data_IF_546816894221
#
_entry.id   IF_546816894221
#
_cell.length_a   1.000
_cell.length_b   1.000
_cell.length_c   1.000
_cell.angle_alpha   90.00
_cell.angle_beta   90.00
_cell.angle_gamma   90.00
#
_symmetry.space_group_name_H-M   'P 1'
#
loop_
_entity.id
_entity.type
_entity.pdbx_description
1 polymer ?
#
# COMPACT_ATOMS: atom_id res chain seq x y z
N UNK A 1 -5.62 -6.30 1.90
CA UNK A 1 -4.39 -6.27 2.17
C UNK A 1 -3.04 -6.47 0.87
N UNK A 2 -3.20 -7.36 0.55
CA UNK A 2 -1.29 -7.69 -0.58
C UNK A 2 -1.98 -6.60 -1.68
N UNK A 3 -2.98 -6.85 -2.00
CA UNK A 3 -3.66 -5.73 -3.47
C UNK A 3 -3.32 -4.77 -3.24
N UNK A 4 -3.98 -3.87 -2.49
CA UNK A 4 -3.93 -2.53 -1.61
C UNK A 4 -2.45 -2.07 -1.56
N UNK A 5 -2.00 -3.06 -0.84
CA UNK A 5 -0.23 -2.69 -0.69
C UNK A 5 0.41 -2.16 -2.05
N UNK A 6 0.43 -3.38 -3.27
CA UNK A 6 0.46 -3.43 -4.40
C UNK A 6 0.07 -2.50 -5.27
N UNK A 7 -0.70 -2.16 -5.42
CA UNK A 7 -1.65 -0.40 -6.65
C UNK A 7 -1.70 0.51 -5.92
N UNK A 8 -1.58 0.39 -4.48
CA UNK A 8 -1.26 1.63 -3.53
C UNK A 8 -0.01 1.92 -2.96
N UNK A 9 0.81 1.32 -3.60
CA UNK A 9 2.93 1.56 -3.35
C UNK A 9 2.54 2.24 -2.09
N UNK A 10 1.97 1.19 -0.68
CA UNK A 10 2.00 0.92 0.20
C UNK A 10 3.32 0.33 1.06
N UNK A 11 4.58 1.06 1.97
CA UNK A 11 4.72 0.32 2.74
C UNK A 11 4.01 -0.20 3.97
N UNK A 12 4.33 -1.38 4.19
CA UNK A 12 3.90 -2.53 4.93
C UNK A 12 3.54 -2.31 6.49
N UNK A 13 4.57 -1.53 6.74
CA UNK A 13 3.95 -0.29 8.21
C UNK A 13 3.25 0.49 8.22
N UNK A 14 2.45 0.95 7.17
CA UNK A 14 1.58 1.91 6.81
C UNK A 14 0.30 0.95 6.72
N UNK A 15 -0.03 -0.46 6.76
CA UNK A 15 -0.80 -1.00 6.78
C UNK A 15 -0.82 -2.33 7.90
N UNK A 16 0.54 -2.26 9.17
CA UNK A 16 0.44 -3.28 10.15
C UNK A 16 0.91 -2.01 11.45
N UNK A 17 0.70 -2.99 12.45
CA UNK A 17 1.36 -2.44 13.84
C UNK A 17 2.16 -3.46 13.85
N UNK A 18 3.51 -2.57 15.02
CA UNK A 18 4.66 -3.18 15.48
C UNK A 18 5.11 -4.32 16.15
N UNK A 19 5.36 -5.53 15.81
CA UNK A 19 5.45 -6.75 16.58
C UNK A 19 5.64 -6.69 18.25
N UNK A 20 6.55 -5.87 18.46
CA UNK A 20 6.74 -5.70 20.18
C UNK A 20 5.60 -4.51 20.39
N UNK A 21 4.81 -5.16 21.51
CA UNK A 21 3.36 -4.48 21.84
C UNK A 21 3.95 -3.32 22.13
N UNK A 22 5.06 -2.58 23.01
CA UNK A 22 5.64 -1.67 24.14
C UNK A 22 5.89 -0.40 22.57
N UNK A 23 5.78 -0.73 21.59
CA UNK A 23 6.28 -0.10 20.42
C UNK A 23 5.21 0.35 19.52
N UNK A 24 4.30 -0.10 20.07
CA UNK A 24 2.48 0.14 18.89
C UNK A 24 1.83 1.23 19.73
N UNK A 25 1.68 2.07 18.55
CA UNK A 25 0.74 3.31 18.36
C UNK A 25 -0.46 3.55 17.98
N UNK A 26 -1.65 2.87 18.12
CA UNK A 26 -2.72 3.27 17.87
C UNK A 26 -3.36 4.72 16.69
N UNK A 27 -2.48 5.37 17.69
CA UNK A 27 -2.95 6.71 16.62
C UNK A 27 -2.03 7.12 15.53
N UNK A 28 -1.19 5.98 15.07
CA UNK A 28 -0.48 6.02 13.64
C UNK A 28 -1.11 4.68 12.49
N UNK A 29 -2.62 4.08 13.00
CA UNK A 29 -3.10 2.98 12.41
C UNK A 29 -4.35 3.64 11.30
N UNK A 30 -4.41 3.30 10.40
CA UNK A 30 -5.32 3.70 9.30
C UNK A 30 -6.88 3.38 10.16
N UNK A 31 -7.49 4.81 10.00
CA UNK A 31 -8.70 4.52 10.37
C UNK A 31 -9.87 4.03 9.17
N UNK A 32 -11.05 3.26 9.63
CA UNK A 32 -12.02 2.37 8.81
C UNK A 32 -12.75 3.84 8.09
N UNK A 33 -13.08 4.65 8.94
CA UNK A 33 -13.82 6.53 8.66
C UNK A 33 -12.90 6.96 7.42
N UNK A 34 -11.73 6.47 7.23
CA UNK A 34 -10.97 7.68 5.82
C UNK A 34 -11.36 6.65 5.04
N UNK A 35 -11.84 5.14 5.13
CA UNK A 35 -11.50 4.62 4.02
C UNK A 35 -12.96 5.15 3.37
N UNK A 36 -13.00 5.23 1.71
CA UNK A 36 -14.46 5.55 0.94
C UNK A 36 -14.14 4.50 -0.29
N UNK A 37 -15.75 4.41 -0.83
CA UNK A 37 -15.56 3.38 -2.22
C UNK A 37 -16.22 4.41 -3.18
N UNK A 38 -16.10 3.98 -3.94
CA UNK A 38 -16.53 4.57 -5.65
C UNK A 38 -17.20 3.77 -6.49
N UNK A 39 -17.16 4.20 -7.57
CA UNK A 39 -17.57 3.04 -8.56
C UNK A 39 -16.32 2.50 -9.42
N UNK A 40 -15.47 3.83 -9.76
CA UNK A 40 -13.68 3.46 -9.92
C UNK A 40 -12.99 2.74 -9.11
N UNK A 41 -13.05 3.57 -8.05
CA UNK A 41 -11.84 3.58 -7.53
C UNK A 41 -12.29 3.05 -5.74
N UNK A 42 -11.38 3.16 -4.81
CA UNK A 42 -11.31 3.37 -3.52
C UNK A 42 -10.04 3.98 -2.73
N UNK A 43 -10.32 4.69 -1.50
CA UNK A 43 -9.51 5.41 -1.22
C UNK A 43 -9.20 5.36 0.78
N UNK A 44 -8.42 5.84 1.07
CA UNK A 44 -8.10 6.40 2.79
C UNK A 44 -7.05 7.32 3.00
N UNK A 45 -7.15 7.18 4.30
CA UNK A 45 -6.09 8.25 4.87
C UNK A 45 -5.01 7.56 5.45
N UNK A 46 -3.95 8.00 5.11
CA UNK A 46 -2.68 7.60 6.14
C UNK A 46 -2.36 8.60 6.88
N UNK A 47 -2.46 8.21 8.78
CA UNK A 47 -2.49 9.62 9.24
C UNK A 47 -1.01 9.84 9.74
N UNK A 48 -0.31 9.27 9.28
CA UNK A 48 1.76 9.74 9.40
C UNK A 48 2.23 9.31 8.27
N UNK A 49 3.02 10.45 7.67
CA UNK A 49 3.88 10.29 6.82
C UNK A 49 5.19 11.25 7.27
N UNK A 50 6.08 10.57 6.76
CA UNK A 50 7.82 11.55 7.64
C UNK A 50 8.01 12.66 6.74
N UNK A 51 7.33 12.81 5.66
CA UNK A 51 7.95 14.47 4.33
C UNK A 51 6.44 14.95 4.78
N UNK A 52 5.52 14.97 5.40
CA UNK A 52 4.01 15.85 5.68
C UNK A 52 3.97 17.42 6.15
N UNK A 53 4.42 18.23 4.76
CA UNK A 53 4.93 19.71 5.10
C UNK A 53 3.42 20.04 4.95
N UNK A 54 2.37 19.71 4.06
CA UNK A 54 1.49 19.68 3.11
C UNK A 54 -0.22 19.61 3.63
N UNK A 55 -0.05 18.45 4.22
CA UNK A 55 -1.57 17.95 4.69
C UNK A 55 -2.83 17.46 3.87
N UNK A 56 -2.17 17.50 2.02
CA UNK A 56 -2.80 16.62 1.37
C UNK A 56 -2.40 15.65 0.61
N UNK A 57 -0.87 15.17 1.06
CA UNK A 57 -0.35 14.25 0.84
C UNK A 57 -0.50 12.77 1.11
N UNK A 58 -1.47 12.72 2.12
CA UNK A 58 -1.85 11.38 2.96
C UNK A 58 -2.87 10.44 2.32
N UNK A 59 -3.81 10.75 0.93
CA UNK A 59 -4.54 10.08 0.65
C UNK A 59 -3.85 8.83 -0.23
N UNK A 60 -4.51 8.16 -0.34
CA UNK A 60 -3.81 6.29 -1.01
C UNK A 60 -5.69 6.35 -1.96
N UNK A 61 -5.42 7.00 -3.18
CA UNK A 61 -6.21 6.45 -4.20
C UNK A 61 -5.69 5.26 -4.78
N UNK A 62 -6.64 4.19 -5.17
CA UNK A 62 -6.27 3.03 -5.91
C UNK A 62 -7.42 2.51 -6.78
N UNK A 63 -7.54 2.86 -8.72
CA UNK A 63 -7.93 2.68 -8.84
C UNK A 63 -7.55 1.38 -10.17
N UNK A 64 -7.66 -0.03 -9.10
CA UNK A 64 -7.47 -0.88 -9.82
C UNK A 64 -9.27 -2.11 -9.77
N UNK A 65 -9.44 -2.40 -10.88
CA UNK A 65 -10.40 -3.10 -10.57
C UNK A 65 -10.74 -4.21 -9.85
N UNK A 66 -9.66 -5.01 -9.74
CA UNK A 66 -9.42 -6.55 -8.74
C UNK A 66 -9.34 -6.07 -7.56
N UNK A 67 -8.67 -5.14 -6.87
CA UNK A 67 -8.31 -4.40 -5.73
C UNK A 67 -9.45 -3.99 -5.07
N UNK A 68 -10.10 -3.08 -5.96
CA UNK A 68 -11.87 -2.93 -6.20
C UNK A 68 -12.57 -3.80 -5.16
N UNK A 69 -12.52 -4.99 -6.12
CA UNK A 69 -13.58 -5.80 -5.82
C UNK A 69 -13.16 -6.44 -4.83
N UNK A 70 -11.70 -6.90 -4.34
CA UNK A 70 -11.29 -7.64 -2.41
C UNK A 70 -10.97 -6.59 -1.59
N UNK A 71 -11.35 -5.08 -1.40
CA UNK A 71 -11.60 -4.32 -0.98
C UNK A 71 -12.79 -4.01 -0.95
N UNK A 72 -13.57 -4.23 -1.35
CA UNK A 72 -14.85 -4.21 -0.88
C UNK A 72 -15.94 -5.26 -0.47
N UNK A 73 -15.35 -6.25 -0.89
CA UNK A 73 -15.49 -7.97 -0.10
C UNK A 73 -14.66 -8.05 1.33
N UNK A 74 -13.67 -7.05 1.09
CA UNK A 74 -13.14 -7.38 2.80
C UNK A 74 -13.69 -6.10 3.85
N UNK A 75 -13.95 -5.38 3.20
CA UNK A 75 -15.01 -4.15 4.03
C UNK A 75 -16.27 -5.02 4.93
N UNK A 76 -16.88 -5.68 3.50
CA UNK A 76 -18.31 -5.53 3.89
C UNK A 76 -18.15 -6.73 5.51
N UNK A 77 -16.98 -7.80 5.36
CA UNK A 77 -16.57 -8.73 5.77
C UNK A 77 -16.24 -8.27 7.09
N UNK A 78 -15.06 -7.29 7.37
CA UNK A 78 -14.67 -6.59 8.34
C UNK A 78 -15.87 -5.48 9.33
N UNK A 79 -16.71 -4.61 8.51
CA UNK A 79 -17.97 -3.97 9.12
C UNK A 79 -19.13 -4.97 9.60
N UNK A 80 -19.22 -6.20 9.43
CA UNK A 80 -20.47 -7.19 9.70
C UNK A 80 -19.70 -8.28 10.96
N UNK A 81 -18.64 -7.92 10.98
CA UNK A 81 -17.72 -9.01 12.34
C UNK A 81 -17.33 -7.71 13.32
N UNK A 82 -16.90 -6.77 12.88
CA UNK A 82 -16.56 -5.49 13.48
C UNK A 82 -16.57 -4.34 13.12
N UNK A 83 -17.92 -3.87 13.98
CA UNK A 83 -18.69 -2.71 13.44
C UNK A 83 -17.94 -1.70 13.91
N UNK A 84 -17.42 -1.68 15.59
CA UNK A 84 -16.82 -0.45 15.88
C UNK A 84 -15.56 -0.50 16.32
N UNK A 85 -14.58 -1.44 15.89
CA UNK A 85 -13.53 -1.18 15.73
C UNK A 85 -13.35 -0.29 14.50
N UNK A 86 -12.32 0.97 15.31
CA UNK A 86 -11.89 2.21 14.17
C UNK A 86 -10.84 1.60 13.37
N UNK A 87 -10.10 1.33 12.94
CA UNK A 87 -8.79 0.50 12.66
C UNK A 87 -9.32 -0.32 11.17
N UNK A 88 -8.96 0.38 9.93
CA UNK A 88 -9.48 -0.51 8.56
C UNK A 88 -8.81 -1.51 8.70
N UNK A 89 -7.39 -2.12 8.94
CA UNK A 89 -6.98 -2.91 8.42
C UNK A 89 -6.91 -4.21 9.73
N UNK A 90 -7.76 -4.97 9.75
CA UNK A 90 -8.01 -6.13 10.52
C UNK A 90 -7.71 -7.72 10.24
N UNK A 91 -7.75 -8.49 11.32
CA UNK A 91 -7.56 -9.87 11.06
C UNK A 91 -8.75 -10.51 11.84
N UNK A 92 -9.09 -11.62 11.29
CA UNK A 92 -10.22 -12.47 11.37
C UNK A 92 -10.47 -12.52 13.56
N UNK A 93 -9.53 -12.24 14.11
CA UNK A 93 -9.70 -12.19 15.67
C UNK A 93 -10.09 -10.34 15.54
N UNK A 94 -10.28 -9.56 14.87
CA UNK A 94 -10.36 -7.83 15.12
C UNK A 94 -9.03 -7.30 15.39
N UNK A 95 -7.96 -8.01 15.70
CA UNK A 95 -6.72 -7.04 15.98
C UNK A 95 -6.22 -6.36 14.65
N UNK A 96 -5.34 -5.88 14.56
CA UNK A 96 -4.58 -4.96 13.56
C UNK A 96 -3.53 -6.12 13.77
N UNK A 97 -3.62 -6.45 12.04
CA UNK A 97 -2.32 -7.24 11.85
C UNK A 97 -0.85 -6.83 12.20
N UNK A 98 0.23 -7.46 12.60
CA UNK A 98 1.53 -7.40 12.52
C UNK A 98 2.49 -7.23 11.50
N UNK A 99 3.59 -6.74 11.47
CA UNK A 99 4.32 -7.39 10.18
C UNK A 99 4.73 -8.75 10.20
N UNK A 100 5.32 -9.62 11.09
CA UNK A 100 5.32 -10.79 11.27
C UNK A 100 3.96 -12.13 10.88
N UNK A 101 2.92 -11.11 11.40
CA UNK A 101 1.60 -11.89 10.61
C UNK A 101 1.33 -12.04 9.21
N UNK A 102 1.65 -10.48 8.82
CA UNK A 102 1.34 -10.38 7.44
C UNK A 102 2.55 -10.96 6.64
N UNK A 103 3.72 -11.33 7.04
CA UNK A 103 4.90 -12.28 6.32
C UNK A 103 4.58 -13.78 5.82
N UNK A 104 3.76 -14.07 6.96
CA UNK A 104 3.56 -15.13 7.55
C UNK A 104 2.47 -15.89 6.17
N UNK A 105 1.58 -14.91 6.11
CA UNK A 105 0.75 -14.78 5.11
C UNK A 105 0.83 -14.87 3.81
N UNK A 106 1.54 -13.81 3.57
CA UNK A 106 2.55 -13.30 2.17
C UNK A 106 3.51 -15.13 2.04
N UNK A 107 4.45 -15.57 2.29
CA UNK A 107 4.47 -16.57 2.42
C UNK A 107 4.43 -17.90 2.08
N UNK A 108 2.65 -17.91 2.62
CA UNK A 108 1.96 -19.04 2.39
C UNK A 108 1.24 -19.17 0.72
N UNK A 109 0.99 -17.83 0.48
CA UNK A 109 1.03 -17.41 -1.29
C UNK A 109 1.84 -17.53 -2.16
N UNK A 110 3.38 -16.86 -1.48
CA UNK A 110 4.91 -17.27 -2.57
C UNK A 110 5.54 -17.82 -1.68
N UNK A 111 6.06 -18.74 -1.65
CA UNK A 111 7.03 -19.97 -0.92
C UNK A 111 8.23 -18.79 -0.96
N UNK A 112 8.47 -18.04 -2.24
CA UNK A 112 10.23 -17.71 -2.71
C UNK A 112 10.20 -16.58 -1.33
N UNK A 113 11.77 -16.30 -0.72
CA UNK A 113 12.16 -15.68 0.19
C UNK A 113 12.09 -13.90 -0.69
N UNK A 114 12.42 -14.20 -1.92
CA UNK A 114 12.51 -12.69 -2.67
C UNK A 114 11.71 -11.92 -2.45
N UNK A 115 10.17 -12.42 -1.64
CA UNK A 115 8.91 -11.58 -1.58
C UNK A 115 8.86 -11.40 0.19
N UNK A 116 9.59 -9.93 -0.02
CA UNK A 116 9.79 -9.34 1.50
C UNK A 116 8.34 -8.17 1.70
N UNK A 117 8.30 -7.65 2.72
CA UNK A 117 7.08 -6.41 2.96
C UNK A 117 7.48 -5.09 1.88
N UNK A 118 8.70 -4.98 1.52
CA UNK A 118 9.11 -4.02 1.00
C UNK A 118 9.00 -4.35 -0.72
N UNK A 119 8.71 -5.57 -1.13
CA UNK A 119 8.03 -5.89 -2.33
C UNK A 119 6.68 -5.63 -2.73
N UNK A 120 6.08 -5.07 -2.63
CA UNK A 120 4.42 -4.79 -2.82
C UNK A 120 4.80 -3.28 -3.07
N UNK A 121 5.78 -2.27 -2.49
CA UNK A 121 6.02 -0.89 -3.09
C UNK A 121 6.87 -1.10 -3.90
N UNK A 122 7.72 -1.43 -3.82
CA UNK A 122 8.75 -1.91 -4.82
C UNK A 122 8.56 -2.48 -6.13
N UNK A 123 7.09 -3.66 -6.10
CA UNK A 123 6.89 -4.12 -7.56
C UNK A 123 5.52 -3.37 -8.06
N UNK A 124 4.69 -2.97 -7.03
CA UNK A 124 3.76 -1.60 -7.48
C UNK A 124 4.62 -0.97 -8.70
N UNK A 125 5.63 -0.32 -8.06
CA UNK A 125 6.40 0.90 -8.64
C UNK A 125 6.61 0.22 -10.21
N UNK A 126 7.59 -0.59 -10.22
CA UNK A 126 8.09 -1.65 -11.32
C UNK A 126 7.06 -1.45 -12.24
N UNK A 127 5.74 -1.77 -12.00
CA UNK A 127 4.34 -2.53 -12.68
C UNK A 127 4.05 -0.88 -13.48
N UNK A 128 3.43 0.35 -12.50
CA UNK A 128 3.45 1.36 -13.20
C UNK A 128 4.57 1.65 -14.41
N UNK A 129 5.72 1.72 -14.05
CA UNK A 129 6.54 1.75 -14.83
C UNK A 129 6.92 0.97 -16.32
N UNK A 130 6.03 0.06 -16.16
CA UNK A 130 6.20 -1.27 -17.35
C UNK A 130 4.84 -0.69 -18.06
N UNK A 131 3.67 0.27 -17.04
CA UNK A 131 2.39 0.61 -17.71
C UNK A 131 2.69 2.24 -18.42
N UNK A 132 4.18 2.34 -18.37
CA UNK A 132 4.22 4.00 -19.03
C UNK A 132 4.25 4.79 -18.59
N UNK A 133 3.74 4.70 -16.65
CA UNK A 133 3.41 6.03 -16.48
C UNK A 133 4.55 6.98 -15.96
N UNK A 134 4.06 8.31 -15.95
CA UNK A 134 5.30 8.91 -16.16
C UNK A 134 6.07 9.01 -14.38
N UNK A 135 7.70 9.39 -14.26
CA UNK A 135 8.25 9.45 -13.02
C UNK A 135 7.53 9.99 -12.11
N UNK A 136 7.24 11.55 -11.81
CA UNK A 136 6.94 11.97 -11.68
C UNK A 136 5.27 11.32 -11.16
N UNK A 137 4.60 10.84 -12.00
CA UNK A 137 3.30 10.05 -10.86
C UNK A 137 3.78 8.93 -10.13
N UNK A 138 4.61 8.03 -10.76
CA UNK A 138 4.95 6.78 -9.92
C UNK A 138 5.33 7.65 -8.61
N UNK A 139 6.42 8.28 -8.71
CA UNK A 139 7.00 9.28 -7.61
C UNK A 139 5.79 9.94 -6.52
N UNK A 140 4.86 10.58 -7.08
CA UNK A 140 3.98 11.67 -6.26
C UNK A 140 3.10 10.04 -5.39
N UNK A 141 2.73 8.74 -6.49
CA UNK A 141 1.71 7.63 -5.78
C UNK A 141 2.67 6.76 -4.79
N UNK A 142 3.70 6.87 -4.86
CA UNK A 142 4.86 5.95 -3.89
C UNK A 142 5.55 7.33 -3.07
N UNK A 143 5.16 8.29 -2.55
CA UNK A 143 5.04 9.14 -1.85
C UNK A 143 6.81 9.09 -1.76
N UNK A 144 7.62 8.96 -2.50
CA UNK A 144 8.94 9.63 -2.17
C UNK A 144 9.18 10.93 -2.59
N UNK A 145 10.26 11.57 -1.53
CA UNK A 145 10.49 13.05 -1.07
C UNK A 145 11.47 13.16 -2.54
N UNK A 146 12.26 11.90 -3.28
CA UNK A 146 13.37 12.35 -4.04
C UNK A 146 13.25 11.31 -5.37
N UNK A 147 14.23 11.34 -6.35
CA UNK A 147 14.28 10.32 -7.41
C UNK A 147 14.62 8.85 -6.49
N UNK A 148 14.60 8.86 -5.38
CA UNK A 148 14.74 7.73 -4.58
C UNK A 148 13.85 6.13 -5.58
N UNK A 149 13.22 6.48 -5.64
CA UNK A 149 12.29 5.13 -6.22
C UNK A 149 12.63 4.55 -7.38
N UNK A 150 13.86 4.97 -8.26
CA UNK A 150 14.47 4.51 -8.91
C UNK A 150 15.35 3.28 -8.80
N UNK A 151 15.67 3.27 -7.97
CA UNK A 151 16.11 1.95 -6.96
C UNK A 151 15.49 0.88 -6.53
N UNK A 152 13.86 1.07 -7.18
CA UNK A 152 12.84 -0.19 -6.57
C UNK A 152 12.68 -0.57 -8.51
N UNK A 153 12.90 -0.01 -9.15
CA UNK A 153 12.43 -0.54 -10.62
C UNK A 153 13.55 -1.35 -10.56
N UNK A 154 13.52 -2.63 -10.66
CA UNK A 154 14.54 -3.87 -10.91
C UNK A 154 14.62 -4.11 -12.25
N UNK A 155 14.56 -3.15 -13.41
CA UNK A 155 14.96 -3.44 -14.93
C UNK A 155 16.21 -2.89 -15.42
N UNK A 156 16.79 -3.99 -16.55
CA UNK A 156 18.11 -3.17 -17.21
C UNK A 156 17.85 -2.14 -17.38
N UNK A 157 19.05 -1.22 -17.35
CA UNK A 157 19.03 0.39 -17.08
C UNK A 157 18.49 1.01 -18.32
N UNK A 158 18.64 0.06 -20.00
CA UNK A 158 18.13 0.55 -20.89
C UNK A 158 16.47 0.71 -21.21
N UNK A 159 16.04 -0.33 -20.83
CA UNK A 159 14.49 -0.84 -20.63
C UNK A 159 14.03 0.72 -19.64
N UNK A 160 14.46 0.62 -18.86
CA UNK A 160 14.07 1.73 -17.51
C UNK A 160 14.08 3.12 -18.11
N UNK A 161 15.52 3.62 -18.92
CA UNK A 161 15.76 4.68 -19.71
C UNK A 161 14.37 4.93 -20.89
N UNK A 162 13.95 4.19 -21.46
CA UNK A 162 13.18 3.97 -22.27
C UNK A 162 11.76 3.99 -21.71
N UNK A 163 11.29 3.60 -20.69
CA UNK A 163 10.41 3.93 -19.85
C UNK A 163 10.60 5.20 -19.13
N UNK A 164 11.43 5.26 -18.62
CA UNK A 164 10.95 6.99 -17.83
C UNK A 164 11.17 8.19 -18.85
N UNK A 165 11.85 8.01 -20.00
CA UNK A 165 11.60 8.95 -21.23
C UNK A 165 10.97 9.02 -22.17
N UNK A 166 10.21 8.07 -22.39
CA UNK A 166 9.25 8.02 -23.52
C UNK A 166 7.78 9.16 -23.45
N UNK A 167 8.07 9.88 -22.56
CA UNK A 167 6.64 10.78 -22.32
C UNK A 167 6.86 11.93 -23.04
N UNK A 168 7.12 11.90 -24.48
CA UNK A 168 6.89 13.15 -25.42
C UNK A 168 5.43 12.85 -25.81
#
# INVERSE_FOLDING_TARGET
MLATGFYGLLRLAEMTMKDNPQLRNPRKYTRRLSAQISDNFYSFLLLTHKADTTFQGNRVLINDRIARQLFVNYLARRDSEFPINPYLWLRENGTVPTRRWFMTQLRSLFPDRDFAGQSMHAGGATALAEDGAPPHVIQAAGRWASETFQIYIRKHPILLQAMLHNSN
#
